data_IF_384945024769
#
_entry.id   IF_384945024769
#
_cell.length_a   1.000
_cell.length_b   1.000
_cell.length_c   1.000
_cell.angle_alpha   90.00
_cell.angle_beta   90.00
_cell.angle_gamma   90.00
#
_symmetry.space_group_name_H-M   'P 1'
#
loop_
_entity.id
_entity.type
_entity.pdbx_description
1 polymer ?
#
# COMPACT_ATOMS: atom_id res chain seq x y z
N UNK A 1 39.70 4.75 6.03
CA UNK A 1 39.71 6.53 6.80
C UNK A 1 38.56 6.67 6.78
N UNK A 2 38.06 7.28 8.33
CA UNK A 2 37.31 7.90 8.90
C UNK A 2 37.29 9.27 8.31
N UNK A 3 36.34 10.25 7.43
CA UNK A 3 36.42 11.38 7.31
C UNK A 3 35.78 12.25 8.05
N UNK A 4 36.07 13.62 8.63
CA UNK A 4 35.58 14.18 9.76
C UNK A 4 34.45 14.48 9.39
N UNK A 5 33.66 14.84 10.88
CA UNK A 5 32.10 15.51 10.36
C UNK A 5 32.66 16.68 9.82
N UNK A 6 33.34 17.48 9.80
CA UNK A 6 34.18 18.79 9.39
C UNK A 6 34.25 18.96 7.77
N UNK A 7 34.90 17.91 7.23
CA UNK A 7 34.75 17.81 5.86
C UNK A 7 33.62 17.40 5.05
N UNK A 8 32.39 16.33 6.31
CA UNK A 8 30.87 16.30 5.16
C UNK A 8 30.28 17.14 5.44
N UNK A 9 30.42 18.27 6.02
CA UNK A 9 29.89 18.97 5.98
C UNK A 9 29.89 20.13 4.75
N UNK A 10 31.33 20.04 4.13
CA UNK A 10 31.77 20.97 3.01
C UNK A 10 31.13 20.32 1.72
N UNK A 11 30.72 18.96 1.74
CA UNK A 11 30.42 18.55 0.62
C UNK A 11 28.64 18.71 0.23
N UNK A 12 28.26 18.28 -0.77
CA UNK A 12 26.83 18.88 -1.91
C UNK A 12 26.51 17.17 -1.00
N UNK A 13 24.69 18.12 -0.57
CA UNK A 13 24.35 16.79 -0.10
C UNK A 13 24.19 15.40 -0.40
N UNK A 14 24.28 15.16 -2.29
CA UNK A 14 24.45 13.79 -2.81
C UNK A 14 26.11 12.89 -2.55
N UNK A 15 26.51 13.60 -2.30
CA UNK A 15 27.95 13.27 -2.09
C UNK A 15 28.28 13.04 -0.82
N UNK A 16 27.98 14.03 0.11
CA UNK A 16 27.28 13.27 1.75
C UNK A 16 26.29 12.00 2.01
N UNK A 17 25.79 11.89 1.07
CA UNK A 17 24.63 10.63 1.41
C UNK A 17 25.50 9.47 0.65
N UNK A 18 26.35 9.36 -0.51
CA UNK A 18 27.41 8.54 -0.89
C UNK A 18 28.02 8.18 -0.11
N UNK A 19 29.04 9.22 0.75
CA UNK A 19 29.64 8.50 1.52
C UNK A 19 29.63 8.16 2.98
N UNK A 20 28.28 8.21 2.99
CA UNK A 20 27.46 7.62 4.71
C UNK A 20 26.91 6.17 4.46
N UNK A 21 26.42 6.09 2.75
CA UNK A 21 26.10 4.61 2.87
C UNK A 21 27.34 3.83 2.49
N UNK A 22 28.39 4.31 2.09
CA UNK A 22 29.54 3.22 2.24
C UNK A 22 30.64 3.34 3.88
N UNK A 23 29.92 3.99 4.31
CA UNK A 23 30.81 4.17 6.05
C UNK A 23 30.45 2.66 6.34
N UNK A 24 31.54 1.96 7.28
CA UNK A 24 31.40 0.86 7.91
C UNK A 24 30.52 1.69 8.96
N UNK A 25 29.13 0.42 9.23
CA UNK A 25 28.45 1.23 10.72
C UNK A 25 29.32 0.72 11.82
N UNK A 26 28.24 1.62 13.28
CA UNK A 26 29.34 1.72 14.19
C UNK A 26 29.16 0.21 14.66
N UNK A 27 29.84 0.07 15.71
CA UNK A 27 30.19 -1.40 16.12
C UNK A 27 28.91 -1.91 16.62
N UNK A 28 28.17 -0.78 17.63
CA UNK A 28 26.58 -1.26 17.92
C UNK A 28 25.72 -1.87 17.21
N UNK A 29 25.51 -0.76 16.03
CA UNK A 29 24.67 -1.17 15.18
C UNK A 29 25.07 -2.52 14.76
N UNK A 30 26.33 -2.93 14.25
CA UNK A 30 26.55 -4.08 13.83
C UNK A 30 26.21 -5.58 14.65
N UNK A 31 26.26 -4.81 15.77
CA UNK A 31 25.99 -5.94 17.26
C UNK A 31 24.63 -6.07 16.93
N UNK A 32 23.19 -4.79 16.79
CA UNK A 32 22.11 -5.21 16.76
C UNK A 32 21.71 -6.10 15.24
N UNK A 33 22.11 -5.76 14.66
CA UNK A 33 22.01 -6.46 13.13
C UNK A 33 22.57 -7.72 13.27
N UNK A 34 23.52 -8.03 14.07
CA UNK A 34 23.80 -9.36 14.23
C UNK A 34 22.60 -10.56 14.83
N UNK A 35 22.28 -9.73 16.10
CA UNK A 35 21.05 -9.89 17.02
C UNK A 35 20.00 -10.38 16.52
N UNK A 36 19.95 -9.43 15.44
CA UNK A 36 18.40 -9.77 14.72
C UNK A 36 18.83 -10.51 13.66
N UNK A 37 19.97 -10.66 12.83
CA UNK A 37 19.96 -12.17 12.04
C UNK A 37 20.01 -13.22 12.76
N UNK A 38 20.43 -13.58 13.67
CA UNK A 38 20.27 -14.87 14.59
C UNK A 38 18.98 -15.13 15.08
N UNK A 39 18.18 -14.09 15.68
CA UNK A 39 16.68 -13.85 15.74
C UNK A 39 15.91 -15.41 14.69
N UNK A 40 16.23 -14.46 13.16
CA UNK A 40 15.41 -14.43 12.32
C UNK A 40 15.69 -15.72 11.92
N UNK A 41 17.19 -16.02 11.54
CA UNK A 41 17.94 -17.52 11.57
C UNK A 41 17.34 -18.82 12.40
N UNK A 42 17.44 -18.35 13.69
CA UNK A 42 17.00 -19.21 14.70
C UNK A 42 15.35 -19.66 14.70
N UNK A 43 14.48 -18.34 14.74
CA UNK A 43 13.34 -18.56 14.34
C UNK A 43 12.84 -18.96 12.67
N UNK A 44 13.68 -19.02 11.39
CA UNK A 44 13.49 -20.39 10.46
C UNK A 44 14.10 -21.52 10.50
N UNK A 45 14.89 -21.75 11.64
CA UNK A 45 15.69 -22.92 11.86
C UNK A 45 14.94 -23.73 12.71
N UNK A 46 13.82 -22.83 13.44
CA UNK A 46 13.06 -23.96 13.81
C UNK A 46 12.07 -24.58 13.40
N UNK A 47 11.81 -25.98 13.39
CA UNK A 47 11.23 -26.66 12.99
C UNK A 47 9.60 -25.87 13.18
N UNK A 48 8.96 -26.10 11.39
CA UNK A 48 7.89 -25.99 11.71
C UNK A 48 6.91 -26.78 12.51
N UNK A 49 7.43 -26.57 14.33
CA UNK A 49 6.12 -26.59 15.08
C UNK A 49 4.71 -26.66 14.31
N UNK A 50 4.02 -27.60 14.58
CA UNK A 50 2.62 -27.77 13.39
C UNK A 50 2.36 -26.78 14.66
N UNK A 51 1.54 -25.17 14.06
CA UNK A 51 1.25 -24.30 15.26
C UNK A 51 0.24 -25.55 16.30
N UNK A 52 0.31 -25.19 17.15
CA UNK A 52 -0.80 -25.83 18.08
C UNK A 52 -2.16 -25.66 17.70
N UNK A 53 -2.52 -24.96 16.34
CA UNK A 53 -3.96 -24.52 15.92
C UNK A 53 -3.93 -25.56 14.49
N UNK A 54 -3.24 -25.80 13.99
CA UNK A 54 -3.35 -26.88 12.61
C UNK A 54 -3.08 -28.09 12.97
N UNK A 55 -3.81 -28.98 14.21
CA UNK A 55 -4.35 -29.78 14.15
C UNK A 55 -5.07 -30.88 12.73
N UNK A 56 -4.29 -31.88 12.67
CA UNK A 56 -4.56 -32.55 10.92
C UNK A 56 -5.96 -32.40 10.75
N UNK A 57 -6.79 -32.14 9.67
CA UNK A 57 -7.66 -31.29 9.87
C UNK A 57 -8.65 -32.55 8.89
N UNK A 58 -9.41 -33.65 10.09
CA UNK A 58 -10.77 -34.21 9.31
C UNK A 58 -11.42 -33.19 8.79
N UNK A 59 -12.66 -33.76 7.90
CA UNK A 59 -13.54 -32.96 6.34
C UNK A 59 -13.55 -31.86 7.39
N UNK A 60 -14.23 -31.51 8.47
CA UNK A 60 -14.79 -30.73 9.36
C UNK A 60 -14.17 -29.04 9.43
N UNK A 61 -12.65 -29.60 9.63
CA UNK A 61 -12.18 -28.31 9.38
C UNK A 61 -11.72 -27.92 7.60
N UNK A 62 -11.84 -28.54 6.53
CA UNK A 62 -11.34 -28.03 5.60
C UNK A 62 -13.19 -27.42 5.48
N UNK A 63 -14.34 -27.58 5.89
CA UNK A 63 -15.33 -26.50 6.22
C UNK A 63 -15.10 -25.40 6.55
N UNK A 64 -14.56 -25.48 7.92
CA UNK A 64 -13.89 -23.99 8.45
C UNK A 64 -13.33 -23.50 7.77
N UNK A 65 -12.28 -23.74 6.93
CA UNK A 65 -11.01 -22.97 6.48
C UNK A 65 -11.96 -22.02 5.23
N UNK A 66 -13.36 -22.51 4.08
CA UNK A 66 -13.97 -22.44 3.45
C UNK A 66 -15.10 -21.55 3.96
N UNK A 67 -15.19 -21.35 5.19
CA UNK A 67 -16.47 -20.44 5.96
C UNK A 67 -15.41 -19.43 5.96
N UNK A 68 -14.30 -19.32 7.14
CA UNK A 68 -13.43 -18.31 7.65
C UNK A 68 -12.79 -17.36 5.96
N UNK A 69 -12.47 -18.29 4.97
CA UNK A 69 -12.24 -17.49 3.37
C UNK A 69 -13.53 -16.76 2.57
N UNK A 70 -14.63 -17.23 3.05
CA UNK A 70 -15.52 -16.94 2.71
C UNK A 70 -16.03 -15.63 3.19
N UNK A 71 -15.66 -15.04 4.58
CA UNK A 71 -16.30 -14.18 5.04
C UNK A 71 -14.73 -13.65 4.72
N UNK A 72 -13.81 -13.66 4.88
CA UNK A 72 -12.78 -12.59 4.93
C UNK A 72 -12.68 -11.81 3.17
N UNK A 73 -13.30 -12.90 2.12
CA UNK A 73 -14.03 -12.19 0.90
C UNK A 73 -14.94 -11.04 1.63
N UNK A 74 -15.96 -11.48 1.93
CA UNK A 74 -17.27 -11.15 2.26
C UNK A 74 -16.74 -9.70 2.75
N UNK A 75 -16.04 -9.54 4.04
CA UNK A 75 -15.33 -8.13 4.57
C UNK A 75 -14.46 -7.31 3.67
N UNK A 76 -13.90 -8.17 3.02
CA UNK A 76 -13.23 -7.46 1.76
C UNK A 76 -14.06 -6.54 0.93
N UNK A 77 -14.81 -7.08 0.25
CA UNK A 77 -15.53 -6.51 -0.68
C UNK A 77 -16.57 -5.85 -0.09
N UNK A 78 -17.09 -5.44 1.63
CA UNK A 78 -17.68 -4.73 1.76
C UNK A 78 -16.50 -3.60 2.09
N UNK A 79 -15.46 -3.43 2.92
CA UNK A 79 -14.53 -2.55 2.35
C UNK A 79 -14.60 -1.69 1.89
N UNK A 80 -14.24 -2.10 0.70
CA UNK A 80 -14.29 -1.66 -0.68
C UNK A 80 -15.61 -0.98 -1.13
N UNK A 81 -16.61 -1.27 -0.79
CA UNK A 81 -18.01 -0.75 -1.53
C UNK A 81 -17.79 0.85 -0.25
N UNK A 82 -17.38 0.44 1.04
CA UNK A 82 -17.34 1.49 1.81
C UNK A 82 -16.61 2.58 1.46
N UNK A 83 -15.38 2.28 0.68
CA UNK A 83 -13.98 3.57 0.93
C UNK A 83 -15.09 3.85 -0.81
N UNK A 84 -15.60 3.11 -1.57
CA UNK A 84 -16.15 3.77 -2.60
C UNK A 84 -17.27 4.52 -2.53
N UNK A 85 -18.09 4.56 -1.65
CA UNK A 85 -19.04 4.85 -1.08
C UNK A 85 -18.53 6.40 -0.30
N UNK A 86 -17.85 6.67 0.75
CA UNK A 86 -16.61 7.65 1.14
C UNK A 86 -16.03 8.76 -0.35
N UNK A 87 -15.41 7.75 -1.11
CA UNK A 87 -15.02 8.75 -2.36
C UNK A 87 -16.41 9.15 -3.15
N UNK A 88 -17.23 8.87 -3.30
CA UNK A 88 -18.12 9.35 -4.35
C UNK A 88 -19.07 10.15 -3.57
N UNK A 89 -19.32 10.23 -2.23
CA UNK A 89 -19.09 11.35 -1.10
C UNK A 89 -19.02 12.27 -1.02
N UNK A 90 -17.72 12.23 -0.95
CA UNK A 90 -16.87 13.25 -0.69
C UNK A 90 -16.53 14.30 -2.06
N UNK A 91 -16.51 13.62 -3.46
CA UNK A 91 -16.97 14.30 -4.84
C UNK A 91 -17.69 15.10 -4.48
N UNK A 92 -18.97 14.28 -4.66
CA UNK A 92 -20.31 14.86 -4.30
C UNK A 92 -19.92 16.37 -3.28
N UNK A 93 -19.86 15.89 -2.09
CA UNK A 93 -19.79 17.31 -1.09
C UNK A 93 -18.88 18.49 -1.60
N UNK A 94 -17.93 18.31 -2.34
CA UNK A 94 -16.79 18.72 -3.06
C UNK A 94 -17.41 19.61 -4.46
N UNK A 95 -17.85 19.11 -4.56
CA UNK A 95 -19.06 19.93 -5.67
C UNK A 95 -19.99 20.87 -5.13
N UNK A 96 -20.31 20.57 -4.44
CA UNK A 96 -21.37 21.22 -3.60
C UNK A 96 -20.86 22.23 -2.69
N UNK A 97 -19.95 22.10 -2.36
CA UNK A 97 -18.93 23.36 -1.57
C UNK A 97 -18.18 24.47 -2.61
N UNK A 98 -17.86 24.17 -3.54
CA UNK A 98 -17.00 24.50 -4.97
C UNK A 98 -18.64 25.55 -5.05
N UNK A 99 -19.62 24.94 -5.61
CA UNK A 99 -20.51 26.31 -5.83
C UNK A 99 -21.40 26.68 -4.82
N UNK A 100 -21.38 26.50 -3.55
CA UNK A 100 -21.55 27.41 -2.25
C UNK A 100 -20.50 28.10 -2.34
N UNK A 101 -19.05 28.55 -2.94
CA UNK A 101 -18.38 29.27 -2.55
C UNK A 101 -18.02 30.26 -3.76
N UNK A 102 -18.90 29.94 -4.76
CA UNK A 102 -19.22 30.79 -5.96
C UNK A 102 -20.27 31.14 -5.73
N UNK A 103 -21.04 30.94 -5.33
CA UNK A 103 -22.85 31.95 -4.89
C UNK A 103 -22.70 32.73 -3.86
N UNK A 104 -21.57 32.47 -3.11
CA UNK A 104 -21.42 33.68 -1.84
C UNK A 104 -20.36 34.32 -2.57
N UNK A 105 -19.48 34.58 -3.17
CA UNK A 105 -19.02 35.62 -4.10
C UNK A 105 -19.87 37.00 -4.04
N UNK A 106 -19.03 38.47 -3.46
CA UNK A 106 -19.66 39.13 -3.57
C UNK A 106 -19.74 40.22 -5.55
N UNK A 107 -19.03 39.54 -6.27
CA UNK A 107 -18.97 40.19 -7.51
C UNK A 107 -19.40 39.12 -8.56
N UNK A 108 -20.38 38.93 -9.77
CA UNK A 108 -19.61 38.43 -10.75
C UNK A 108 -18.53 38.21 -10.79
N UNK A 109 -17.53 38.89 -11.24
CA UNK A 109 -16.50 39.01 -11.71
C UNK A 109 -15.60 38.21 -10.92
N UNK A 110 -16.19 37.94 -9.77
CA UNK A 110 -14.71 36.96 -8.83
C UNK A 110 -15.36 35.74 -8.54
N UNK A 111 -16.98 35.51 -8.84
CA UNK A 111 -17.60 34.30 -8.97
C UNK A 111 -16.75 33.61 -10.29
N UNK A 112 -16.81 33.92 -11.44
CA UNK A 112 -15.98 33.93 -12.94
C UNK A 112 -14.39 33.94 -12.78
N UNK A 113 -13.41 34.32 -12.06
CA UNK A 113 -12.34 33.79 -11.47
C UNK A 113 -12.09 32.97 -10.97
N UNK A 114 -13.12 32.72 -9.29
CA UNK A 114 -12.97 31.57 -8.48
C UNK A 114 -13.37 29.87 -9.22
N UNK A 115 -14.66 30.42 -10.26
CA UNK A 115 -15.19 29.35 -11.18
C UNK A 115 -13.57 28.93 -12.04
N UNK A 116 -13.01 29.60 -12.98
CA UNK A 116 -12.26 29.53 -13.21
C UNK A 116 -10.69 28.65 -12.54
N UNK A 117 -10.64 28.82 -11.45
CA UNK A 117 -9.22 28.44 -10.97
C UNK A 117 -9.85 27.60 -10.14
N UNK A 118 -11.33 27.07 -10.06
CA UNK A 118 -11.39 25.68 -8.94
C UNK A 118 -12.46 25.10 -9.98
N UNK A 119 -12.45 24.97 -11.39
CA UNK A 119 -13.28 24.42 -11.90
C UNK A 119 -12.13 22.57 -12.53
N UNK A 120 -12.83 21.72 -11.71
CA UNK A 120 -12.09 20.67 -12.06
C UNK A 120 -12.04 20.23 -13.49
N UNK A 121 -10.60 20.27 -13.87
CA UNK A 121 -9.82 19.89 -15.24
C UNK A 121 -10.82 18.87 -15.80
N UNK A 122 -11.77 18.74 -16.44
CA UNK A 122 -12.95 17.93 -16.62
C UNK A 122 -12.30 16.77 -16.87
N UNK A 123 -13.23 15.75 -15.61
CA UNK A 123 -13.25 14.39 -15.67
C UNK A 123 -12.49 13.66 -16.23
N UNK A 124 -11.09 13.63 -16.39
CA UNK A 124 -10.11 13.38 -17.17
C UNK A 124 -9.52 12.42 -16.35
N UNK A 125 -10.16 11.14 -16.48
CA UNK A 125 -9.93 9.65 -15.80
C UNK A 125 -9.82 9.54 -13.91
N UNK A 126 -11.64 9.35 -14.17
CA UNK A 126 -11.75 8.78 -13.07
C UNK A 126 -12.14 7.03 -13.50
N UNK A 127 -10.99 6.80 -14.25
CA UNK A 127 -11.16 5.13 -14.20
C UNK A 127 -10.71 4.97 -12.78
N UNK A 128 -12.01 4.68 -12.24
CA UNK A 128 -12.32 3.99 -11.39
C UNK A 128 -11.75 2.23 -11.56
N UNK A 129 -10.70 1.85 -12.40
CA UNK A 129 -9.75 1.01 -12.13
C UNK A 129 -9.39 1.12 -10.28
N UNK A 130 -10.24 0.21 -9.86
CA UNK A 130 -9.75 -0.19 -8.57
C UNK A 130 -8.44 -1.20 -9.29
N UNK A 131 -7.20 -0.31 -9.03
CA UNK A 131 -6.06 -0.76 -9.40
C UNK A 131 -5.39 -2.40 -9.02
N UNK A 132 -6.26 -2.93 -8.16
CA UNK A 132 -6.36 -4.63 -7.57
C UNK A 132 -6.51 -5.35 -8.80
N UNK A 133 -7.93 -4.93 -9.56
CA UNK A 133 -7.99 -5.67 -10.91
C UNK A 133 -6.96 -6.64 -11.35
N UNK A 134 -5.92 -5.85 -11.67
CA UNK A 134 -4.60 -6.65 -12.19
C UNK A 134 -3.62 -7.59 -11.33
N UNK A 135 -4.00 -7.61 -10.03
CA UNK A 135 -3.29 -8.89 -9.49
C UNK A 135 -4.10 -10.07 -9.45
N UNK A 136 -5.42 -9.94 -9.92
CA UNK A 136 -6.60 -10.93 -9.69
C UNK A 136 -6.12 -11.69 -11.31
N UNK A 137 -6.52 -10.90 -12.25
CA UNK A 137 -5.60 -11.26 -14.01
C UNK A 137 -4.31 -12.46 -13.89
N UNK A 138 -3.06 -11.70 -12.92
CA UNK A 138 -2.33 -12.56 -12.52
C UNK A 138 -2.12 -13.97 -12.13
N UNK A 139 -3.13 -13.85 -10.94
CA UNK A 139 -3.29 -15.36 -10.40
C UNK A 139 -4.24 -16.18 -11.34
N UNK A 140 -5.27 -15.86 -12.41
CA UNK A 140 -5.88 -16.83 -12.95
C UNK A 140 -5.57 -17.07 -14.12
N UNK A 141 -4.16 -16.64 -14.91
CA UNK A 141 -3.31 -16.75 -16.28
C UNK A 141 -2.77 -17.42 -15.70
N UNK A 142 -1.95 -17.42 -14.67
CA UNK A 142 -1.05 -18.63 -14.02
C UNK A 142 -1.56 -20.11 -13.98
N UNK A 143 -2.64 -20.40 -13.40
CA UNK A 143 -4.02 -21.51 -13.32
C UNK A 143 -4.26 -21.93 -14.59
N UNK A 144 -4.81 -21.39 -15.51
CA UNK A 144 -4.65 -21.57 -16.47
C UNK A 144 -3.71 -22.17 -17.84
N UNK A 145 -2.12 -21.38 -17.58
CA UNK A 145 -1.35 -21.74 -17.79
C UNK A 145 -0.80 -23.26 -17.27
N UNK A 146 -0.75 -23.42 -16.21
CA UNK A 146 -0.81 -24.78 -15.75
C UNK A 146 -1.42 -26.12 -16.03
N UNK A 147 -2.72 -25.58 -16.47
CA UNK A 147 -3.62 -26.75 -17.11
C UNK A 147 -3.78 -26.77 -18.38
N UNK A 148 -3.39 -25.85 -19.05
CA UNK A 148 -3.13 -26.62 -20.37
C UNK A 148 -1.75 -27.21 -20.73
N UNK A 149 -0.65 -27.31 -20.19
CA UNK A 149 0.65 -28.18 -19.99
C UNK A 149 0.99 -29.65 -19.30
N UNK A 150 -0.43 -30.18 -18.92
CA UNK A 150 -0.63 -31.13 -18.57
C UNK A 150 -1.52 -32.07 -19.06
N UNK A 151 -2.46 -32.26 -20.63
CA UNK A 151 -3.05 -32.46 -21.34
C UNK A 151 -2.15 -32.94 -22.51
#
# INVERSE_FOLDING_TARGET
MERSKAEMRKMCPQQRARCLAYQPLSKEVQGWMARTNQRLRSQKQRPSEPRRGRAADGPKSGEMTRRDTLVGQLKAAEARGRIRETRLRHQSLKVQEINLMISCQSSAQRAARLELLLMPVTETEMRSDDCLDKLQVHSISEKAFTFCFLQ
#
